data_IF_093867444013
#
_entry.id   IF_093867444013
#
_cell.length_a   1.000
_cell.length_b   1.000
_cell.length_c   1.000
_cell.angle_alpha   90.00
_cell.angle_beta   90.00
_cell.angle_gamma   90.00
#
_symmetry.space_group_name_H-M   'P 1'
#
loop_
_entity.id
_entity.type
_entity.pdbx_description
1 polymer ?
#
# COMPACT_ATOMS: atom_id res chain seq x y z
N UNK A 1 5.62 -12.48 9.50
CA UNK A 1 4.54 -12.79 8.34
C UNK A 1 3.36 -11.86 8.98
N UNK A 2 2.86 -10.44 8.72
CA UNK A 2 1.99 -9.87 8.64
C UNK A 2 0.95 -9.52 7.52
N UNK A 3 -0.08 -9.30 7.92
CA UNK A 3 -1.16 -8.69 7.03
C UNK A 3 -0.94 -7.03 7.20
N UNK A 4 -0.83 -6.30 5.97
CA UNK A 4 -0.50 -5.00 5.98
C UNK A 4 -1.67 -4.64 4.68
N UNK A 5 -2.35 -3.66 5.08
CA UNK A 5 -3.43 -2.86 4.33
C UNK A 5 -2.68 -1.30 4.05
N UNK A 6 -2.58 -1.10 2.71
CA UNK A 6 -1.91 0.29 2.37
C UNK A 6 -2.91 0.94 1.56
N UNK A 7 -3.64 2.27 2.17
CA UNK A 7 -4.58 3.03 1.06
C UNK A 7 -3.55 3.82 0.62
N UNK A 8 -3.06 4.24 -0.42
CA UNK A 8 -2.31 4.35 -2.31
C UNK A 8 -3.62 5.91 -2.26
N UNK A 9 -2.86 7.26 -1.57
CA UNK A 9 -3.80 8.94 -1.90
C UNK A 9 -2.99 8.99 -2.92
N UNK A 10 -2.96 7.95 -4.20
CA UNK A 10 -2.32 8.69 -5.63
C UNK A 10 -1.01 9.08 -5.38
N UNK A 11 0.19 8.40 -4.36
CA UNK A 11 1.40 8.88 -4.34
C UNK A 11 2.10 7.69 -5.30
N UNK A 12 2.91 8.29 -5.75
CA UNK A 12 4.37 7.88 -6.21
C UNK A 12 4.89 6.84 -5.22
N UNK A 13 5.09 7.21 -4.03
CA UNK A 13 5.81 6.49 -3.04
C UNK A 13 5.27 5.13 -3.02
N UNK A 14 3.96 4.95 -2.79
CA UNK A 14 3.58 3.62 -2.15
C UNK A 14 3.94 2.53 -2.95
N UNK A 15 3.98 2.65 -3.73
CA UNK A 15 4.83 0.85 -4.41
C UNK A 15 5.96 0.48 -4.23
N UNK A 16 7.38 1.98 -4.20
CA UNK A 16 8.10 1.53 -3.47
C UNK A 16 8.22 0.44 -1.84
N UNK A 17 7.35 1.48 -1.37
CA UNK A 17 7.28 0.71 0.22
C UNK A 17 6.49 -0.47 0.26
N UNK A 18 5.65 -0.63 -0.45
CA UNK A 18 5.03 -1.94 -1.09
C UNK A 18 5.72 -3.30 -0.97
N UNK A 19 7.13 -2.98 -2.26
CA UNK A 19 7.62 -3.39 -2.97
C UNK A 19 8.79 -4.31 -1.64
N UNK A 20 9.12 -3.43 -0.93
CA UNK A 20 10.00 -3.59 0.32
C UNK A 20 9.59 -4.46 1.33
N UNK A 21 8.20 -4.32 1.41
CA UNK A 21 7.56 -4.75 2.68
C UNK A 21 6.92 -6.26 2.27
N UNK A 22 6.54 -6.54 0.93
CA UNK A 22 6.18 -7.89 -0.23
C UNK A 22 8.14 -8.67 0.27
N UNK A 23 8.59 -8.07 -0.52
CA UNK A 23 9.98 -8.35 0.33
C UNK A 23 10.93 -9.06 1.22
N UNK A 24 10.25 -8.36 2.16
CA UNK A 24 10.91 -8.50 3.67
C UNK A 24 9.85 -10.15 4.23
N UNK A 25 8.40 -10.20 3.13
CA UNK A 25 7.56 -11.64 3.13
C UNK A 25 6.57 -11.08 4.02
N UNK A 26 5.69 -10.00 3.98
CA UNK A 26 4.87 -9.62 4.17
C UNK A 26 3.48 -10.03 3.00
N UNK A 27 2.56 -9.71 3.64
CA UNK A 27 1.19 -9.90 2.36
C UNK A 27 0.79 -8.49 2.37
N UNK A 28 0.81 -7.82 1.68
CA UNK A 28 0.33 -6.56 1.33
C UNK A 28 -0.51 -6.14 0.36
N UNK A 29 -1.57 -5.54 1.02
CA UNK A 29 -2.75 -5.63 -0.22
C UNK A 29 -3.07 -3.65 0.00
N UNK A 30 -3.48 -3.59 -1.52
CA UNK A 30 -3.13 -2.04 -1.76
C UNK A 30 -4.58 -1.71 -2.35
N UNK A 31 -4.79 -0.50 -1.36
CA UNK A 31 -6.32 0.02 -2.54
C UNK A 31 -5.92 1.76 -2.02
N UNK A 32 -6.43 1.56 -3.87
CA UNK A 32 -6.25 3.52 -4.25
C UNK A 32 -7.26 3.95 -3.87
N UNK A 33 -7.20 5.10 -2.84
CA UNK A 33 -8.12 6.65 -2.74
C UNK A 33 -8.61 7.35 -3.74
N UNK A 34 -9.70 6.69 -4.24
CA UNK A 34 -10.54 7.52 -5.34
C UNK A 34 -11.47 8.43 -5.01
N UNK A 35 -12.04 8.46 -3.18
CA UNK A 35 -13.15 9.06 -3.29
C UNK A 35 -12.94 10.42 -2.44
N UNK A 36 -13.50 11.59 -2.91
CA UNK A 36 -12.79 12.50 -2.92
C UNK A 36 -13.65 12.92 -1.36
N UNK A 37 -12.82 13.52 -0.67
CA UNK A 37 -13.00 14.13 1.08
C UNK A 37 -14.09 14.56 1.36
N UNK A 38 -15.41 14.69 0.55
CA UNK A 38 -16.53 16.08 0.84
C UNK A 38 -16.77 16.21 2.19
#
# INVERSE_FOLDING_TARGET
MADILLIDNVDSFTYNLVDQLRSSGHNVVIYRNQIPAD
#
